data_IF_789218254092
#
_entry.id   IF_789218254092
#
_cell.length_a   1.000
_cell.length_b   1.000
_cell.length_c   1.000
_cell.angle_alpha   90.00
_cell.angle_beta   90.00
_cell.angle_gamma   90.00
#
_symmetry.space_group_name_H-M   'P 1'
#
loop_
_entity.id
_entity.type
_entity.pdbx_description
1 polymer ?
#
# COMPACT_ATOMS: atom_id res chain seq x y z
N UNK A 1 -7.77 -27.97 8.85
CA UNK A 1 -7.42 -27.64 7.44
C UNK A 1 -8.43 -26.32 7.57
N UNK A 2 -7.46 -25.32 7.66
CA UNK A 2 -8.69 -23.72 8.00
C UNK A 2 -9.79 -23.68 6.36
N UNK A 3 -10.63 -23.51 6.53
CA UNK A 3 -12.04 -23.33 5.35
C UNK A 3 -11.57 -22.19 5.00
N UNK A 4 -11.01 -21.41 6.20
CA UNK A 4 -10.80 -19.68 5.29
C UNK A 4 -9.34 -19.33 5.24
N UNK A 5 -8.77 -18.75 4.58
CA UNK A 5 -7.53 -17.81 4.60
C UNK A 5 -7.17 -17.18 3.87
N UNK A 6 -6.39 -16.54 3.41
CA UNK A 6 -5.77 -15.46 2.97
C UNK A 6 -3.74 -15.76 2.72
N UNK A 7 -3.88 -15.73 1.23
CA UNK A 7 -1.91 -15.53 0.97
C UNK A 7 -2.29 -14.72 0.26
N UNK A 8 -1.75 -12.59 0.68
CA UNK A 8 -1.54 -11.48 0.09
C UNK A 8 -0.60 -11.69 -0.56
N UNK A 9 -0.71 -11.05 -1.79
CA UNK A 9 0.19 -11.10 -2.87
C UNK A 9 0.23 -9.59 -3.54
N UNK A 10 -0.57 -8.56 -3.06
CA UNK A 10 -0.43 -7.39 -3.72
C UNK A 10 -1.44 -6.39 -2.43
N UNK A 11 -1.16 -5.05 -1.65
CA UNK A 11 0.52 -4.95 -1.70
C UNK A 11 1.50 -5.97 -1.27
N UNK A 12 2.87 -5.22 -1.69
CA UNK A 12 3.63 -5.80 -1.10
C UNK A 12 4.15 -4.75 0.21
N UNK A 13 5.53 -5.31 1.38
CA UNK A 13 6.00 -4.59 2.04
C UNK A 13 6.65 -3.17 1.25
N UNK A 14 6.40 -2.09 1.51
CA UNK A 14 6.88 -0.77 1.33
C UNK A 14 6.43 -0.46 -0.25
N UNK A 15 5.76 -0.68 -0.57
CA UNK A 15 5.21 -0.41 -1.65
C UNK A 15 4.27 1.51 -1.69
N UNK A 16 4.58 1.59 -2.82
CA UNK A 16 4.04 3.05 -3.12
C UNK A 16 2.78 3.37 -3.15
N UNK A 17 1.66 3.46 -2.55
CA UNK A 17 0.44 3.64 -2.69
C UNK A 17 -0.11 5.25 -3.05
N UNK A 18 -0.51 5.53 -4.37
CA UNK A 18 -1.63 6.57 -4.46
C UNK A 18 -2.77 6.23 -4.37
N UNK A 19 -3.23 6.97 -5.40
CA UNK A 19 -5.32 7.06 -5.36
C UNK A 19 -5.36 5.73 -5.39
N UNK A 20 -4.91 4.62 -6.30
CA UNK A 20 -5.09 3.71 -6.65
C UNK A 20 -4.33 2.52 -5.84
N UNK A 21 -5.23 1.54 -5.50
CA UNK A 21 -4.74 0.35 -4.82
C UNK A 21 -4.75 -0.97 -5.46
N UNK A 22 -4.67 -1.61 -5.74
CA UNK A 22 -4.46 -2.86 -6.55
C UNK A 22 -4.30 -4.21 -5.35
N UNK A 23 -5.20 -4.77 -4.72
CA UNK A 23 -5.53 -5.64 -3.99
C UNK A 23 -5.21 -7.11 -4.43
N UNK A 24 -4.31 -7.89 -4.54
CA UNK A 24 -4.25 -9.16 -5.09
C UNK A 24 -4.27 -10.60 -3.46
N UNK A 25 -4.51 -11.20 -3.97
CA UNK A 25 -4.45 -12.30 -2.84
C UNK A 25 -4.93 -13.82 -3.36
N UNK A 26 -4.64 -14.74 -2.94
CA UNK A 26 -5.37 -15.91 -3.07
C UNK A 26 -5.77 -16.62 -1.55
N UNK A 27 -7.14 -16.95 -1.89
CA UNK A 27 -8.16 -16.34 -0.54
C UNK A 27 -9.31 -17.45 -0.62
N UNK A 28 -9.97 -17.71 0.73
CA UNK A 28 -11.35 -17.68 0.70
C UNK A 28 -12.06 -17.39 2.01
N UNK A 29 -13.02 -16.84 1.85
CA UNK A 29 -13.91 -16.47 2.98
C UNK A 29 -15.53 -16.39 3.11
N UNK A 30 -16.03 -15.99 3.91
CA UNK A 30 -17.36 -16.58 4.30
C UNK A 30 -17.98 -15.49 3.25
N UNK A 31 -19.25 -15.88 2.53
CA UNK A 31 -19.80 -15.05 1.38
C UNK A 31 -18.71 -14.74 0.45
N UNK A 32 -17.52 -15.27 0.25
CA UNK A 32 -16.93 -14.60 -0.85
C UNK A 32 -16.26 -12.88 -0.40
N UNK A 33 -16.48 -12.50 0.85
CA UNK A 33 -16.59 -11.08 1.05
C UNK A 33 -14.86 -11.41 2.14
N UNK A 34 -14.85 -9.88 1.51
CA UNK A 34 -13.29 -9.36 2.06
C UNK A 34 -13.41 -7.70 2.87
N UNK A 35 -12.82 -7.34 3.75
CA UNK A 35 -12.33 -6.01 4.08
C UNK A 35 -11.12 -6.04 4.02
N UNK A 36 -11.19 -4.42 3.72
CA UNK A 36 -9.23 -3.67 4.21
C UNK A 36 -9.44 -2.61 4.54
N UNK A 37 -8.73 -2.62 4.84
CA UNK A 37 -8.40 -1.23 5.95
C UNK A 37 -6.33 -0.77 5.88
N UNK A 38 -6.95 0.77 5.71
CA UNK A 38 -5.45 1.42 5.46
C UNK A 38 -5.47 2.30 7.34
N UNK A 39 -4.57 1.98 7.93
CA UNK A 39 -3.97 2.50 9.33
C UNK A 39 -2.66 3.37 9.28
N UNK A 40 -2.94 4.57 9.90
CA UNK A 40 -1.60 5.50 10.19
C UNK A 40 -1.88 5.69 11.57
N UNK A 41 -0.66 5.98 11.78
CA UNK A 41 -0.24 6.48 13.59
C UNK A 41 -1.46 6.63 14.16
N UNK A 42 -2.20 8.25 13.48
CA UNK A 42 -3.10 8.42 14.04
C UNK A 42 -4.89 8.41 13.33
N UNK A 43 -4.63 7.41 12.81
CA UNK A 43 -6.28 6.52 12.86
C UNK A 43 -6.70 5.82 11.31
N UNK A 44 -7.16 5.74 10.54
CA UNK A 44 -7.60 4.93 9.85
C UNK A 44 -7.55 6.11 8.47
N UNK A 45 -7.17 5.97 7.39
CA UNK A 45 -6.86 7.18 6.02
C UNK A 45 -7.76 6.18 5.31
N UNK A 46 -8.32 5.13 4.81
CA UNK A 46 -9.25 4.30 4.10
C UNK A 46 -9.72 3.36 4.79
N UNK A 47 -11.01 2.42 4.52
CA UNK A 47 -11.08 1.24 4.37
C UNK A 47 -12.28 1.19 3.24
N UNK A 48 -12.61 -0.07 3.06
CA UNK A 48 -13.95 -0.93 2.27
C UNK A 48 -13.99 -2.09 2.29
N UNK A 49 -14.74 -2.43 1.54
CA UNK A 49 -15.70 -4.14 1.50
C UNK A 49 -15.34 -4.33 -0.07
N UNK A 50 -15.30 -6.01 -0.52
CA UNK A 50 -15.53 -6.51 -1.66
C UNK A 50 -15.55 -7.57 -1.59
N UNK A 51 -16.29 -8.53 -2.73
CA UNK A 51 -16.85 -9.49 -2.85
C UNK A 51 -15.55 -10.37 -4.19
N UNK A 52 -14.88 -11.31 -3.78
CA UNK A 52 -14.13 -12.15 -5.00
C UNK A 52 -14.09 -13.53 -4.48
N UNK A 53 -13.61 -13.95 -5.84
CA UNK A 53 -13.78 -15.90 -5.34
C UNK A 53 -15.10 -16.24 -5.28
N UNK A 54 -14.77 -17.55 -4.36
CA UNK A 54 -16.09 -18.37 -3.96
C UNK A 54 -15.72 -18.50 -2.66
N UNK A 55 -16.66 -18.65 -1.85
CA UNK A 55 -16.77 -19.65 -0.75
C UNK A 55 -16.44 -21.22 -0.44
N UNK A 56 -15.32 -21.50 0.15
CA UNK A 56 -14.96 -22.71 0.22
C UNK A 56 -13.69 -23.16 -0.74
N UNK A 57 -13.48 -22.44 -1.63
CA UNK A 57 -12.39 -23.17 -2.37
C UNK A 57 -11.29 -21.85 -2.73
N UNK A 58 -9.68 -21.71 -2.78
CA UNK A 58 -8.69 -20.48 -2.46
C UNK A 58 -8.70 -20.96 -3.92
N UNK A 59 -9.19 -19.60 -4.68
CA UNK A 59 -8.67 -18.75 -5.61
C UNK A 59 -8.12 -17.38 -5.74
N UNK A 60 -7.60 -17.30 -6.62
CA UNK A 60 -6.67 -15.63 -7.08
C UNK A 60 -8.02 -14.79 -7.64
N UNK A 61 -7.52 -13.56 -6.78
CA UNK A 61 -8.37 -12.60 -6.99
C UNK A 61 -7.89 -11.45 -7.20
N UNK A 62 -8.32 -10.33 -7.94
CA UNK A 62 -7.38 -8.64 -7.57
C UNK A 62 -8.73 -7.86 -7.86
N UNK A 63 -8.68 -7.06 -6.82
CA UNK A 63 -9.59 -5.94 -6.95
C UNK A 63 -8.71 -4.67 -6.72
N UNK A 64 -9.68 -3.84 -7.28
CA UNK A 64 -9.04 -2.41 -7.35
C UNK A 64 -9.73 -1.32 -6.65
N UNK A 65 -8.93 -0.70 -5.68
CA UNK A 65 -9.80 0.38 -4.51
C UNK A 65 -8.97 1.86 -4.76
N UNK A 66 -9.68 2.96 -4.44
CA UNK A 66 -9.73 3.85 -4.59
C UNK A 66 -9.14 4.60 -3.25
N UNK A 67 -8.18 5.46 -2.94
CA UNK A 67 -7.85 5.69 -1.67
C UNK A 67 -7.82 6.91 -1.97
N UNK A 68 -8.36 7.48 -1.19
CA UNK A 68 -8.78 9.11 -0.81
C UNK A 68 -8.24 9.64 0.23
N UNK A 69 -7.29 10.45 0.09
CA UNK A 69 -6.42 10.90 1.20
C UNK A 69 -5.40 11.56 1.23
N UNK A 70 -5.12 12.32 2.28
CA UNK A 70 -3.68 13.47 1.61
C UNK A 70 -2.66 12.95 2.19
N UNK A 71 -2.76 12.41 3.16
CA UNK A 71 -1.62 11.93 3.76
C UNK A 71 -0.60 11.08 2.98
N UNK A 72 0.99 11.53 3.51
CA UNK A 72 2.27 11.40 3.07
C UNK A 72 2.75 10.53 4.57
N UNK A 73 2.77 9.64 4.36
CA UNK A 73 4.24 8.58 5.09
C UNK A 73 3.85 7.17 5.51
N UNK A 74 4.52 6.66 6.23
CA UNK A 74 3.96 5.03 6.47
C UNK A 74 2.49 5.05 6.81
N UNK A 75 2.44 3.35 6.59
CA UNK A 75 1.04 3.11 6.80
C UNK A 75 1.03 1.75 6.61
N UNK A 76 -0.15 0.89 7.75
CA UNK A 76 -0.16 -0.45 7.30
C UNK A 76 -1.68 -0.82 6.59
N UNK A 77 -1.37 -1.37 5.54
CA UNK A 77 -2.74 -1.85 4.74
C UNK A 77 -3.19 -3.72 5.30
N UNK A 78 -4.34 -3.22 5.73
CA UNK A 78 -4.39 -4.82 5.99
C UNK A 78 -6.02 -5.56 5.47
N UNK A 79 -5.64 -6.77 5.32
CA UNK A 79 -7.09 -7.75 4.30
C UNK A 79 -7.71 -8.40 5.26
N UNK A 80 -8.71 -8.44 5.36
CA UNK A 80 -9.46 -9.76 6.36
C UNK A 80 -10.59 -10.14 5.65
N UNK A 81 -10.98 -11.27 5.62
CA UNK A 81 -12.00 -12.54 5.23
C UNK A 81 -12.82 -12.03 6.48
N UNK A 82 -14.21 -12.12 5.88
CA UNK A 82 -15.36 -12.24 6.59
C UNK A 82 -15.57 -13.47 7.36
N UNK A 83 -15.81 -12.92 8.75
CA UNK A 83 -15.64 -14.64 9.94
C UNK A 83 -16.92 -14.95 10.05
N UNK A 84 -17.82 -16.17 9.92
CA UNK A 84 -19.27 -16.01 10.35
C UNK A 84 -19.29 -16.44 11.87
N UNK A 85 -18.11 -16.42 12.45
CA UNK A 85 -18.56 -16.34 14.07
C UNK A 85 -18.21 -15.10 14.38
N UNK A 86 -18.00 -13.75 13.84
CA UNK A 86 -17.90 -12.97 14.20
C UNK A 86 -16.57 -12.26 14.61
N UNK A 87 -15.85 -13.13 14.91
CA UNK A 87 -14.19 -12.74 15.55
C UNK A 87 -13.52 -12.71 14.86
N UNK A 88 -13.19 -11.29 14.62
CA UNK A 88 -12.17 -10.87 13.80
C UNK A 88 -10.80 -11.11 14.10
N UNK A 89 -10.04 -11.98 14.60
CA UNK A 89 -9.34 -11.50 15.92
C UNK A 89 -8.40 -13.10 15.26
N UNK A 90 -8.82 -14.10 14.52
CA UNK A 90 -7.99 -15.47 14.47
C UNK A 90 -6.69 -15.54 13.87
N UNK A 91 -6.19 -13.96 13.05
CA UNK A 91 -4.83 -14.39 12.76
C UNK A 91 -4.99 -14.80 11.58
N UNK A 92 -5.60 -16.14 11.25
CA UNK A 92 -5.77 -16.94 10.17
C UNK A 92 -6.08 -16.52 8.78
N UNK A 93 -7.11 -15.28 8.99
CA UNK A 93 -8.19 -14.76 7.53
C UNK A 93 -7.32 -13.31 7.57
N UNK A 94 -6.81 -12.97 8.17
CA UNK A 94 -6.25 -11.45 8.44
C UNK A 94 -4.54 -11.79 7.86
N UNK A 95 -4.28 -10.84 7.02
CA UNK A 95 -2.76 -10.31 6.55
C UNK A 95 -2.43 -8.91 6.63
N UNK A 96 -1.51 -8.54 6.87
CA UNK A 96 -1.12 -6.87 6.99
C UNK A 96 0.52 -6.97 6.71
N UNK A 97 0.60 -5.57 6.27
CA UNK A 97 1.82 -5.38 5.62
C UNK A 97 1.92 -3.76 5.76
N UNK A 98 3.28 -3.44 5.96
CA UNK A 98 3.40 -1.74 5.58
C UNK A 98 3.70 -1.63 4.57
N UNK A 99 3.16 -0.05 4.23
CA UNK A 99 3.45 0.16 2.81
C UNK A 99 3.30 1.79 3.26
N UNK A 100 3.79 2.39 2.19
CA UNK A 100 3.91 4.17 2.23
C UNK A 100 2.61 4.31 1.06
N UNK A 101 1.99 5.36 1.74
CA UNK A 101 1.08 6.45 1.35
C UNK A 101 1.45 7.58 1.10
N UNK A 102 1.10 8.15 -0.73
CA UNK A 102 1.45 9.10 -0.70
C UNK A 102 -0.04 9.94 -1.74
N UNK A 103 -0.47 10.14 -0.67
CA UNK A 103 -2.01 11.33 -1.49
C UNK A 103 -2.38 11.69 -2.56
N UNK A 104 -2.71 11.23 -3.24
CA UNK A 104 -3.17 11.80 -4.51
C UNK A 104 -2.39 11.69 -5.99
N UNK A 105 -1.15 10.76 -5.50
CA UNK A 105 -0.38 10.42 -6.33
C UNK A 105 -1.14 9.18 -7.27
N UNK A 106 -1.02 9.88 -8.67
CA UNK A 106 -1.33 9.15 -9.81
C UNK A 106 -0.30 8.16 -10.07
N UNK A 107 1.22 8.12 -10.08
CA UNK A 107 1.85 7.45 -10.34
C UNK A 107 3.70 8.28 -10.05
N UNK A 108 4.40 7.38 -9.97
CA UNK A 108 5.88 7.75 -9.93
C UNK A 108 6.87 7.19 -10.73
N UNK A 109 8.52 8.20 -10.76
CA UNK A 109 9.11 7.86 -11.82
C UNK A 109 10.49 7.55 -11.04
N UNK A 110 11.32 7.02 -11.57
CA UNK A 110 12.60 6.51 -11.20
C UNK A 110 13.19 7.37 -11.77
N UNK A 111 14.31 8.10 -10.57
CA UNK A 111 14.94 8.91 -10.96
C UNK A 111 16.41 8.59 -10.39
N UNK A 112 17.63 8.38 -10.53
CA UNK A 112 18.59 8.17 -10.60
C UNK A 112 19.90 8.50 -10.33
N UNK A 113 20.12 9.21 -9.29
CA UNK A 113 21.19 10.27 -8.73
C UNK A 113 22.39 10.39 -9.29
N UNK A 114 22.38 11.48 -9.96
CA UNK A 114 23.80 11.99 -10.65
C UNK A 114 24.05 13.10 -9.96
N UNK A 115 25.87 13.68 -9.67
CA UNK A 115 26.60 14.49 -9.34
C UNK A 115 25.80 15.98 -9.71
N UNK A 116 25.90 16.35 -8.56
CA UNK A 116 25.05 17.62 -8.04
C UNK A 116 23.76 17.86 -7.63
N UNK A 117 23.34 17.00 -7.93
CA UNK A 117 21.53 16.31 -7.77
C UNK A 117 21.21 16.39 -6.24
N UNK A 118 20.22 17.29 -5.48
CA UNK A 118 19.63 17.78 -4.79
C UNK A 118 18.06 17.15 -4.72
N UNK A 119 17.34 16.49 -3.84
CA UNK A 119 15.85 16.52 -4.29
C UNK A 119 15.47 17.60 -4.06
N UNK A 120 15.75 18.47 -3.71
CA UNK A 120 14.72 20.23 -3.60
C UNK A 120 15.20 20.22 -5.19
N UNK A 121 15.84 20.01 -6.33
CA UNK A 121 16.21 20.21 -7.54
C UNK A 121 15.00 19.21 -8.57
N UNK A 122 15.24 18.27 -7.76
CA UNK A 122 14.72 17.22 -8.65
C UNK A 122 13.13 17.17 -8.64
N UNK A 123 12.67 17.63 -6.94
CA UNK A 123 11.28 18.11 -7.01
C UNK A 123 11.38 19.34 -7.57
N UNK A 124 11.69 20.30 -8.15
CA UNK A 124 11.35 21.75 -8.81
C UNK A 124 11.10 20.87 -10.07
N UNK A 125 11.95 20.46 -10.52
CA UNK A 125 12.59 19.90 -12.17
C UNK A 125 10.88 18.97 -12.67
N UNK A 126 10.58 18.09 -11.49
CA UNK A 126 9.62 16.91 -11.97
C UNK A 126 8.00 17.43 -11.51
N UNK A 127 7.79 18.51 -10.86
CA UNK A 127 6.53 18.96 -10.01
C UNK A 127 6.10 18.14 -8.99
N UNK A 128 7.04 17.43 -8.18
CA UNK A 128 7.16 16.91 -6.92
C UNK A 128 7.27 17.54 -6.00
N UNK A 129 7.16 17.08 -4.52
CA UNK A 129 7.89 17.92 -3.45
C UNK A 129 8.92 16.98 -2.87
N UNK A 130 9.60 17.51 -2.05
CA UNK A 130 10.60 16.87 -0.93
C UNK A 130 10.03 16.16 0.24
N UNK A 131 9.32 16.35 0.20
CA UNK A 131 8.35 15.61 1.03
C UNK A 131 7.51 14.12 0.23
N UNK A 132 7.20 14.35 -0.50
CA UNK A 132 6.90 12.89 -1.25
C UNK A 132 7.90 12.14 -1.93
N UNK A 133 9.26 12.85 -2.29
CA UNK A 133 10.47 12.09 -2.70
C UNK A 133 10.77 11.31 -1.45
N UNK A 134 10.73 12.03 0.01
CA UNK A 134 11.74 11.57 0.90
C UNK A 134 10.48 10.33 1.55
N UNK A 135 9.67 10.19 1.34
CA UNK A 135 7.92 9.18 1.91
C UNK A 135 8.62 8.11 1.22
N UNK A 136 8.28 8.42 -0.39
CA UNK A 136 8.51 7.30 -1.03
C UNK A 136 9.60 6.60 -1.73
N UNK A 137 10.41 7.19 -1.06
CA UNK A 137 12.15 7.10 -1.35
C UNK A 137 12.94 6.18 0.23
N UNK A 138 11.79 6.23 1.28
CA UNK A 138 12.00 5.71 2.35
C UNK A 138 13.43 6.76 2.76
N UNK A 139 13.66 8.14 2.86
CA UNK A 139 15.05 9.03 2.85
C UNK A 139 14.68 8.89 4.42
N UNK A 140 15.69 8.99 5.25
CA UNK A 140 15.76 9.45 6.61
C UNK A 140 16.23 10.74 7.03
N UNK A 141 16.82 11.40 5.43
CA UNK A 141 17.36 12.92 5.97
C UNK A 141 17.43 12.72 4.18
N UNK A 142 17.07 13.60 3.37
CA UNK A 142 16.78 14.39 2.38
C UNK A 142 17.99 15.02 1.58
N UNK A 143 18.74 15.26 2.62
CA UNK A 143 19.61 16.42 2.45
C UNK A 143 21.23 15.15 2.05
N UNK A 144 21.01 14.02 2.03
CA UNK A 144 21.93 12.83 2.41
C UNK A 144 21.15 11.71 1.09
N UNK A 145 21.51 11.78 -0.06
CA UNK A 145 21.79 11.26 -1.46
C UNK A 145 22.77 10.81 -2.14
N UNK A 146 23.25 9.93 -2.82
CA UNK A 146 24.19 9.47 -3.33
C UNK A 146 24.19 8.75 -4.61
N UNK A 147 25.63 9.30 -5.42
CA UNK A 147 25.54 9.20 -7.16
C UNK A 147 25.24 7.65 -7.06
N UNK A 148 24.29 7.21 -7.69
CA UNK A 148 24.07 5.88 -8.36
C UNK A 148 22.72 5.38 -7.26
N UNK A 149 22.16 6.27 -6.13
CA UNK A 149 21.21 5.75 -5.78
C UNK A 149 19.81 6.36 -6.54
N UNK A 150 18.68 5.41 -6.29
CA UNK A 150 17.48 5.37 -7.15
C UNK A 150 16.70 6.08 -6.00
N UNK A 151 15.85 7.34 -6.84
CA UNK A 151 14.68 8.09 -6.01
C UNK A 151 13.34 7.78 -6.63
N UNK A 152 11.93 7.60 -5.94
CA UNK A 152 10.77 7.32 -6.23
C UNK A 152 10.50 8.52 -6.20
N UNK A 153 9.81 9.14 -7.42
CA UNK A 153 9.47 10.86 -7.55
C UNK A 153 8.23 10.69 -7.76
N UNK A 154 7.35 10.63 -7.17
CA UNK A 154 5.52 10.67 -7.01
C UNK A 154 5.78 11.88 -7.98
N UNK A 155 4.48 11.83 -8.93
CA UNK A 155 3.59 12.69 -9.76
C UNK A 155 2.53 12.73 -9.55
#
# INVERSE_FOLDING_TARGET
MDLYGIQLRQPQAWDVVGRRLAIAALGTAFEATYGWVIRAPDGVLADGSFTAGSMGLMESFVHEATVDTDYIGQATFELSGDDPRGERDTGLDTQSVSIIIIGGMEGYQLHQVVHGDTVSAIARATGSTVAKIAAASRLSDPNRIQVGQVLRVPL
#
